data_IF_024871253498
#
_entry.id   IF_024871253498
#
_cell.length_a   1.000
_cell.length_b   1.000
_cell.length_c   1.000
_cell.angle_alpha   90.00
_cell.angle_beta   90.00
_cell.angle_gamma   90.00
#
_symmetry.space_group_name_H-M   'P 1'
#
loop_
_entity.id
_entity.type
_entity.pdbx_description
1 polymer ?
#
# COMPACT_ATOMS: atom_id res chain seq x y z
N UNK A 1 45.56 14.37 -31.87
CA UNK A 1 44.42 13.40 -32.56
C UNK A 1 43.80 13.19 -31.66
N UNK A 2 42.38 14.11 -31.92
CA UNK A 2 41.07 13.72 -30.89
C UNK A 2 40.29 12.43 -31.28
N UNK A 3 40.49 11.34 -30.61
CA UNK A 3 39.35 10.43 -30.65
C UNK A 3 37.83 10.54 -30.72
N UNK A 4 37.71 10.71 -31.77
CA UNK A 4 35.78 10.68 -31.98
C UNK A 4 34.57 9.40 -31.14
N UNK A 5 34.20 9.81 -30.65
CA UNK A 5 33.26 8.89 -29.75
C UNK A 5 32.16 8.74 -30.95
N UNK A 6 32.14 7.39 -31.39
CA UNK A 6 31.13 6.62 -31.67
C UNK A 6 29.93 6.66 -31.11
N UNK A 7 29.05 7.91 -31.84
CA UNK A 7 27.86 7.63 -31.11
C UNK A 7 26.83 6.36 -31.79
N UNK A 8 26.86 5.31 -30.98
CA UNK A 8 26.07 4.66 -31.45
C UNK A 8 24.60 4.99 -31.83
N UNK A 9 23.78 5.19 -33.15
CA UNK A 9 22.31 5.46 -33.34
C UNK A 9 21.86 4.41 -33.66
N UNK A 10 21.62 3.23 -33.00
CA UNK A 10 20.96 2.19 -32.90
C UNK A 10 19.93 2.47 -32.22
N UNK A 11 18.88 3.15 -32.83
CA UNK A 11 17.65 2.72 -31.33
C UNK A 11 17.23 1.66 -30.61
N UNK A 12 16.26 1.86 -29.62
CA UNK A 12 16.20 0.16 -29.00
C UNK A 12 15.46 -0.33 -29.85
N UNK A 13 16.25 -1.95 -30.33
CA UNK A 13 15.51 -3.09 -30.99
C UNK A 13 14.45 -3.87 -29.88
N UNK A 14 13.42 -4.24 -30.07
CA UNK A 14 12.77 -5.21 -29.31
C UNK A 14 13.48 -6.22 -28.51
N UNK A 15 14.96 -7.07 -29.18
CA UNK A 15 15.45 -7.45 -28.99
C UNK A 15 16.36 -7.12 -28.09
N UNK A 16 16.39 -5.75 -27.32
CA UNK A 16 17.14 -5.12 -26.36
C UNK A 16 16.13 -5.12 -25.21
N UNK A 17 15.01 -5.08 -25.04
CA UNK A 17 14.37 -4.65 -24.13
C UNK A 17 13.98 -6.03 -23.35
N UNK A 18 13.92 -7.09 -24.40
CA UNK A 18 14.04 -8.83 -23.63
C UNK A 18 14.81 -9.17 -23.22
N UNK A 19 16.68 -8.43 -23.72
CA UNK A 19 17.83 -8.78 -22.59
C UNK A 19 18.31 -7.52 -21.76
N UNK A 20 17.83 -6.95 -21.06
CA UNK A 20 17.84 -6.10 -20.25
C UNK A 20 18.83 -6.10 -19.28
N UNK A 21 20.31 -5.62 -19.57
CA UNK A 21 21.14 -6.23 -18.48
C UNK A 21 21.64 -5.38 -17.58
N UNK A 22 20.96 -3.61 -18.27
CA UNK A 22 21.85 -2.73 -17.25
C UNK A 22 20.88 -2.50 -16.10
N UNK A 23 22.09 -2.13 -15.31
CA UNK A 23 21.40 -1.89 -13.89
C UNK A 23 21.75 -0.47 -13.07
N UNK A 24 20.35 0.01 -12.38
CA UNK A 24 20.07 1.38 -12.26
C UNK A 24 20.14 1.87 -10.63
N UNK A 25 21.41 2.47 -10.34
CA UNK A 25 21.43 2.42 -8.84
C UNK A 25 20.26 3.71 -8.22
N UNK A 26 20.05 3.46 -6.96
CA UNK A 26 19.05 4.27 -6.52
C UNK A 26 19.94 5.45 -6.47
N UNK A 27 19.03 6.57 -6.57
CA UNK A 27 20.01 7.73 -6.65
C UNK A 27 19.96 8.06 -4.64
N UNK A 28 21.39 8.16 -4.31
CA UNK A 28 21.36 8.35 -2.71
C UNK A 28 20.60 9.15 -1.60
N UNK A 29 19.42 10.48 -2.19
CA UNK A 29 18.91 10.81 -1.81
C UNK A 29 17.45 10.80 -1.82
N UNK A 30 17.25 9.81 -1.95
CA UNK A 30 16.00 8.78 -2.21
C UNK A 30 16.23 7.67 -1.38
N UNK A 31 17.55 7.19 -1.40
CA UNK A 31 17.38 5.95 -0.55
C UNK A 31 17.71 6.64 1.02
N UNK A 32 18.29 7.27 1.43
CA UNK A 32 18.15 8.19 2.72
C UNK A 32 16.67 8.86 3.64
N UNK A 33 15.92 8.67 2.67
CA UNK A 33 14.34 8.87 2.71
C UNK A 33 13.51 7.59 2.48
N UNK A 34 13.79 6.73 2.45
CA UNK A 34 12.88 5.83 1.91
C UNK A 34 12.94 4.65 3.48
N UNK A 35 11.69 4.37 3.64
CA UNK A 35 11.58 3.18 4.72
C UNK A 35 12.35 2.32 5.18
N UNK A 36 13.09 1.21 3.77
CA UNK A 36 13.83 0.96 3.46
C UNK A 36 14.89 0.87 2.73
N UNK A 37 16.11 1.40 3.57
CA UNK A 37 17.00 1.93 2.81
C UNK A 37 18.66 1.17 2.37
N UNK A 38 18.48 0.14 2.36
CA UNK A 38 19.71 -0.87 1.99
C UNK A 38 18.83 -2.51 1.33
N UNK A 39 19.63 -3.01 0.69
CA UNK A 39 18.96 -4.36 0.17
C UNK A 39 18.98 -5.39 1.63
N UNK A 40 20.56 -5.14 2.04
CA UNK A 40 20.47 -5.86 3.46
C UNK A 40 19.42 -5.64 4.62
N UNK A 41 19.23 -5.01 4.83
CA UNK A 41 17.66 -4.34 5.23
C UNK A 41 16.56 -4.62 5.07
N UNK A 42 16.22 -4.97 3.70
CA UNK A 42 15.18 -5.43 3.15
C UNK A 42 15.15 -7.00 3.53
N UNK A 43 16.26 -7.75 3.02
CA UNK A 43 16.73 -9.17 3.26
C UNK A 43 16.14 -9.70 5.06
N UNK A 44 16.85 -8.83 5.89
CA UNK A 44 16.44 -8.91 7.46
C UNK A 44 15.24 -9.08 7.41
N UNK A 45 14.33 -8.32 7.19
CA UNK A 45 12.68 -8.40 7.54
C UNK A 45 12.30 -9.18 6.57
N UNK A 46 12.29 -9.32 4.94
CA UNK A 46 11.95 -10.69 4.82
C UNK A 46 12.29 -11.94 5.23
N UNK A 47 13.71 -12.27 5.58
CA UNK A 47 13.79 -13.34 6.36
C UNK A 47 13.23 -13.54 7.45
N UNK A 48 13.15 -12.49 8.45
CA UNK A 48 12.06 -12.33 9.47
C UNK A 48 10.76 -12.89 9.39
N UNK A 49 9.74 -12.13 8.04
CA UNK A 49 8.89 -12.47 7.96
C UNK A 49 8.66 -14.45 7.34
N UNK A 50 9.75 -15.07 6.89
CA UNK A 50 10.05 -16.50 6.67
C UNK A 50 9.87 -17.59 8.00
N UNK A 51 11.15 -17.07 8.66
CA UNK A 51 11.15 -17.74 9.66
C UNK A 51 10.66 -17.73 10.97
N UNK A 52 9.68 -16.62 10.90
CA UNK A 52 8.53 -16.13 11.96
C UNK A 52 7.49 -15.64 11.76
N UNK A 53 6.18 -16.19 10.84
CA UNK A 53 5.54 -15.77 10.53
C UNK A 53 4.31 -14.81 11.43
N UNK A 54 4.23 -15.62 12.08
CA UNK A 54 3.04 -15.75 12.96
C UNK A 54 3.43 -14.41 13.91
N UNK A 55 4.85 -13.94 14.52
CA UNK A 55 5.12 -12.84 15.00
C UNK A 55 5.65 -11.57 14.16
N UNK A 56 6.02 -11.83 12.98
CA UNK A 56 5.89 -10.55 11.63
C UNK A 56 4.98 -10.03 11.94
N UNK A 57 3.91 -11.05 11.08
CA UNK A 57 2.44 -10.35 10.79
C UNK A 57 1.48 -10.18 12.18
N UNK A 58 1.72 -10.58 13.31
CA UNK A 58 1.32 -9.86 14.82
C UNK A 58 1.88 -8.12 15.19
N UNK A 59 3.75 -8.43 14.59
CA UNK A 59 3.85 -6.85 14.47
C UNK A 59 2.95 -5.96 13.71
N UNK A 60 2.89 -5.94 11.98
CA UNK A 60 2.78 -5.31 11.12
C UNK A 60 0.98 -5.16 11.53
N UNK A 61 0.50 -6.06 11.81
CA UNK A 61 -1.32 -5.79 11.99
C UNK A 61 -1.29 -5.03 13.37
N UNK A 62 -0.28 -5.18 14.47
CA UNK A 62 -1.13 -4.53 15.37
C UNK A 62 -0.76 -2.71 14.65
N UNK A 63 -0.28 -2.41 13.92
CA UNK A 63 -0.19 -1.21 13.54
C UNK A 63 -1.92 -0.33 12.97
N UNK A 64 -2.85 -1.63 12.64
CA UNK A 64 -4.22 -1.39 12.56
C UNK A 64 -4.66 -1.09 13.79
N UNK A 65 -6.29 -0.30 13.88
CA UNK A 65 -7.25 -0.65 14.36
C UNK A 65 -8.03 -1.82 14.36
N UNK A 66 -8.09 -2.83 15.65
CA UNK A 66 -8.50 -3.82 15.70
C UNK A 66 -9.82 -3.83 17.20
N UNK A 67 -11.25 -3.86 16.60
CA UNK A 67 -12.27 -4.15 17.67
C UNK A 67 -12.08 -5.56 18.57
N UNK A 68 -11.86 -6.25 18.10
CA UNK A 68 -10.99 -7.58 18.76
C UNK A 68 -9.79 -8.19 18.23
N UNK A 69 -8.73 -8.15 19.02
CA UNK A 69 -7.64 -8.88 18.35
C UNK A 69 -7.72 -10.23 17.87
N UNK A 70 -6.93 -10.62 17.44
CA UNK A 70 -7.19 -12.33 16.74
C UNK A 70 -6.38 -12.78 18.12
N UNK A 71 -6.87 -14.42 17.97
CA UNK A 71 -6.68 -15.39 18.67
C UNK A 71 -5.07 -16.25 17.86
N UNK A 72 -5.55 -16.41 17.05
CA UNK A 72 -4.07 -17.22 15.93
C UNK A 72 -3.69 -16.26 14.54
N UNK A 73 -2.87 -15.82 14.39
CA UNK A 73 -2.09 -15.50 13.12
C UNK A 73 -2.29 -15.86 12.18
N UNK A 74 -2.22 -17.25 11.47
CA UNK A 74 -2.35 -17.96 10.81
C UNK A 74 -3.09 -19.56 10.97
N UNK A 75 -3.73 -19.95 10.52
CA UNK A 75 -4.36 -21.19 10.14
C UNK A 75 -3.80 -21.87 9.18
N UNK A 76 -3.25 -22.49 8.59
CA UNK A 76 -2.46 -23.12 7.40
C UNK A 76 -3.17 -24.46 7.50
N UNK A 77 -3.42 -24.87 6.42
CA UNK A 77 -4.35 -26.22 6.25
C UNK A 77 -4.32 -26.15 4.70
N UNK A 78 -3.59 -26.53 3.77
CA UNK A 78 -2.64 -26.67 2.56
C UNK A 78 -4.10 -27.44 1.68
N UNK A 79 -4.95 -26.61 0.42
CA UNK A 79 -4.28 -25.07 -0.32
C UNK A 79 -5.13 -23.78 0.95
N UNK A 80 -5.81 -24.59 1.90
CA UNK A 80 -6.74 -23.15 2.68
C UNK A 80 -5.81 -22.46 3.55
N UNK A 81 -5.82 -21.41 3.61
CA UNK A 81 -5.40 -20.24 4.93
C UNK A 81 -6.64 -19.84 5.55
N UNK A 82 -6.22 -19.33 6.71
CA UNK A 82 -7.14 -18.53 7.41
C UNK A 82 -6.26 -17.22 8.26
N UNK A 83 -6.32 -16.30 7.91
CA UNK A 83 -5.55 -15.04 8.82
C UNK A 83 -6.01 -14.53 9.62
N UNK A 84 -5.67 -14.19 10.84
CA UNK A 84 -5.88 -13.00 11.58
C UNK A 84 -6.96 -14.11 12.28
N UNK A 85 -7.56 -15.30 12.73
CA UNK A 85 -8.62 -16.23 13.53
C UNK A 85 -8.66 -15.44 14.68
N UNK A 86 -10.10 -14.88 14.39
CA UNK A 86 -10.93 -14.42 15.76
C UNK A 86 -10.72 -13.12 15.93
N UNK A 87 -10.03 -12.55 15.09
CA UNK A 87 -9.67 -11.28 15.30
C UNK A 87 -11.65 -10.22 14.17
N UNK A 88 -11.47 -8.98 14.94
CA UNK A 88 -12.07 -7.90 14.26
C UNK A 88 -11.49 -6.44 13.98
N UNK A 89 -12.10 -6.37 12.46
CA UNK A 89 -11.31 -5.24 11.89
C UNK A 89 -12.47 -5.05 10.70
N UNK A 90 -12.63 -3.47 10.68
CA UNK A 90 -13.11 -2.64 9.82
C UNK A 90 -12.42 -1.84 9.13
N UNK A 91 -12.53 -2.39 7.56
CA UNK A 91 -11.20 -1.50 6.73
C UNK A 91 -11.93 -0.06 6.25
N UNK A 92 -13.02 0.26 6.36
CA UNK A 92 -13.89 1.82 6.37
C UNK A 92 -13.41 2.92 7.67
N UNK A 93 -13.81 1.88 9.21
CA UNK A 93 -12.72 2.70 10.45
C UNK A 93 -11.40 3.29 10.41
N UNK A 94 -10.97 1.95 9.45
CA UNK A 94 -9.06 2.00 9.53
C UNK A 94 -8.42 2.84 8.65
N UNK A 95 -8.97 3.27 7.11
CA UNK A 95 -9.77 4.42 6.09
C UNK A 95 -9.85 5.62 6.55
N UNK A 96 -10.62 5.62 7.21
CA UNK A 96 -11.68 7.03 7.45
C UNK A 96 -11.61 7.57 9.15
N UNK A 97 -12.48 7.04 9.77
CA UNK A 97 -12.71 7.41 11.25
C UNK A 97 -11.67 7.92 11.70
N UNK A 98 -10.69 6.71 12.22
CA UNK A 98 -9.58 6.60 12.78
C UNK A 98 -8.89 8.25 12.36
N UNK A 99 -9.32 8.70 11.39
CA UNK A 99 -8.27 9.87 10.59
C UNK A 99 -9.04 11.22 10.84
N UNK A 100 -10.71 10.86 11.17
CA UNK A 100 -11.39 12.35 10.95
C UNK A 100 -11.23 12.54 12.76
N UNK A 101 -10.64 11.58 13.34
CA UNK A 101 -10.83 12.08 14.92
C UNK A 101 -9.29 12.86 15.17
N UNK A 102 -9.00 12.89 14.04
CA UNK A 102 -7.17 13.59 14.10
C UNK A 102 -6.88 14.98 13.29
N UNK A 103 -6.02 15.34 13.10
CA UNK A 103 -5.56 16.73 12.66
C UNK A 103 -5.75 16.14 11.15
N UNK A 104 -5.97 15.34 10.33
CA UNK A 104 -5.89 14.76 9.07
C UNK A 104 -7.55 15.08 8.28
N UNK A 105 -8.14 15.14 9.14
CA UNK A 105 -9.68 15.49 9.22
C UNK A 105 -10.07 16.63 7.78
N UNK A 106 -9.31 17.20 7.60
CA UNK A 106 -8.83 18.71 6.77
C UNK A 106 -8.44 18.39 5.72
N UNK A 107 -6.84 17.24 5.40
CA UNK A 107 -6.05 16.84 4.38
C UNK A 107 -7.34 16.10 3.60
N UNK A 108 -6.87 16.52 2.40
CA UNK A 108 -7.59 15.48 0.79
C UNK A 108 -7.41 14.17 1.33
N UNK A 109 -8.17 13.59 0.94
CA UNK A 109 -8.52 12.04 0.89
C UNK A 109 -8.55 11.53 -0.29
N UNK A 110 -8.87 12.05 -1.24
CA UNK A 110 -9.02 12.19 -2.40
C UNK A 110 -9.04 12.98 -3.49
N UNK A 111 -8.20 12.89 -4.69
CA UNK A 111 -8.35 14.23 -5.68
C UNK A 111 -8.82 13.12 -7.11
N UNK A 112 -9.85 13.12 -7.48
CA UNK A 112 -10.14 13.05 -8.72
C UNK A 112 -9.93 14.40 -9.65
N UNK A 113 -9.68 13.85 -10.95
CA UNK A 113 -9.84 14.71 -11.78
C UNK A 113 -10.00 13.60 -13.32
N UNK A 114 -10.71 14.21 -14.03
CA UNK A 114 -11.47 14.01 -15.30
C UNK A 114 -10.71 13.97 -16.11
N UNK A 115 -10.96 13.34 -17.29
CA UNK A 115 -10.31 13.33 -18.67
C UNK A 115 -10.42 14.70 -19.55
N UNK A 116 -11.38 15.32 -19.45
CA UNK A 116 -11.64 16.70 -19.84
C UNK A 116 -11.34 17.75 -18.73
N UNK A 117 -10.51 17.20 -17.91
CA UNK A 117 -9.61 18.23 -16.79
C UNK A 117 -10.47 18.80 -16.05
N UNK A 118 -11.27 17.94 -15.62
CA UNK A 118 -12.49 18.80 -14.24
C UNK A 118 -11.80 18.11 -13.03
N UNK A 119 -11.65 18.89 -11.72
CA UNK A 119 -10.68 18.41 -10.28
C UNK A 119 -11.87 18.47 -9.46
N UNK A 120 -12.22 17.30 -8.57
CA UNK A 120 -12.68 17.87 -7.53
C UNK A 120 -11.58 16.80 -6.38
N UNK A 121 -11.79 17.91 -5.70
CA UNK A 121 -10.90 17.31 -3.71
C UNK A 121 -11.79 16.80 -2.99
N UNK A 122 -11.57 15.54 -2.12
CA UNK A 122 -12.67 15.92 -0.98
C UNK A 122 -11.31 15.37 0.12
N UNK A 123 -12.23 16.03 1.34
CA UNK A 123 -11.58 16.06 2.35
C UNK A 123 -11.78 14.35 3.11
N UNK A 124 -10.73 13.73 4.55
CA UNK A 124 -11.37 12.87 5.05
C UNK A 124 -12.55 13.30 5.64
N UNK A 125 -12.72 14.00 5.75
CA UNK A 125 -14.35 14.43 6.71
C UNK A 125 -15.25 14.56 5.33
N UNK A 126 -15.11 15.11 4.48
CA UNK A 126 -16.09 15.11 3.60
C UNK A 126 -16.52 13.56 2.70
N UNK A 127 -15.33 12.67 2.30
CA UNK A 127 -15.49 11.83 2.32
C UNK A 127 -16.36 10.78 3.10
N UNK A 128 -15.91 10.96 4.50
CA UNK A 128 -16.07 9.87 5.84
C UNK A 128 -18.31 10.14 5.34
N UNK A 129 -18.98 11.70 5.13
CA UNK A 129 -19.89 11.95 5.42
C UNK A 129 -20.73 11.26 4.39
N UNK A 130 -20.16 11.50 3.21
CA UNK A 130 -20.85 10.61 1.87
C UNK A 130 -20.65 8.90 1.97
N UNK A 131 -19.40 8.07 2.21
CA UNK A 131 -19.09 6.82 2.73
C UNK A 131 -20.98 6.50 4.09
N UNK A 132 -21.03 7.49 4.99
CA UNK A 132 -22.36 7.21 6.11
C UNK A 132 -23.16 7.68 5.44
N UNK A 133 -23.52 8.37 4.51
CA UNK A 133 -25.08 8.55 3.91
C UNK A 133 -25.12 7.30 3.08
N UNK A 134 -24.12 6.59 2.54
CA UNK A 134 -24.26 5.38 1.39
C UNK A 134 -24.35 4.23 1.85
N UNK A 135 -23.61 4.22 3.54
CA UNK A 135 -23.92 3.08 3.91
C UNK A 135 -25.38 3.36 4.81
N UNK A 136 -26.14 4.11 5.03
CA UNK A 136 -27.44 4.06 5.56
C UNK A 136 -28.32 3.85 4.32
N UNK A 137 -27.90 3.77 2.89
CA UNK A 137 -28.80 3.81 1.73
C UNK A 137 -29.16 1.89 1.83
N UNK A 138 -27.50 1.30 2.13
CA UNK A 138 -27.55 -0.17 1.97
C UNK A 138 -28.26 -0.59 2.86
N UNK A 139 -28.69 -0.26 4.35
CA UNK A 139 -29.12 -0.56 5.60
C UNK A 139 -30.44 -0.65 5.09
N UNK A 140 -30.96 0.90 4.65
CA UNK A 140 -32.43 0.55 4.28
C UNK A 140 -32.90 -0.55 3.44
N UNK A 141 -31.88 -0.92 1.90
CA UNK A 141 -32.39 -1.81 1.50
C UNK A 141 -32.32 -3.14 1.82
N UNK A 142 -31.32 -3.50 2.80
CA UNK A 142 -31.20 -4.74 3.67
C UNK A 142 -32.66 -4.64 4.46
N UNK A 143 -33.24 -4.62 4.44
CA UNK A 143 -34.71 -4.98 4.98
C UNK A 143 -35.87 -5.27 3.95
N UNK A 144 -35.63 -6.07 3.46
CA UNK A 144 -36.87 -7.04 2.42
C UNK A 144 -36.74 -8.47 2.58
#
# INVERSE_FOLDING_TARGET
>A
MADKAVVDTQGPNIDSILNEQRKFECPPEFSKQAHIKSLEEYEHIYNESIDDPDKFWSRIASELHWFKKWDKVLEWNCPWAKWFVGGQINLSYNCLDRHVETWRKNKAAIIWESEPGEVRALTYQQLHREVQKFANVLDRKSVV
#
